data_IF_115762157442
#
_entry.id   IF_115762157442
#
_cell.length_a   1.000
_cell.length_b   1.000
_cell.length_c   1.000
_cell.angle_alpha   90.00
_cell.angle_beta   90.00
_cell.angle_gamma   90.00
#
_symmetry.space_group_name_H-M   'P 1'
#
loop_
_entity.id
_entity.type
_entity.pdbx_description
1 polymer ?
#
# COMPACT_ATOMS: atom_id res chain seq x y z
N UNK A 1 -1.99 26.77 -2.16
CA UNK A 1 -1.93 26.46 -0.77
C UNK A 1 -1.36 27.43 0.00
N UNK A 2 -2.68 28.46 0.93
CA UNK A 2 -2.30 29.33 1.64
C UNK A 2 -2.20 28.95 2.91
N UNK A 3 -0.93 28.96 3.66
CA UNK A 3 -1.11 27.99 4.52
C UNK A 3 -1.93 28.83 6.44
N UNK A 4 -1.37 30.18 5.84
CA UNK A 4 -2.20 31.06 7.40
C UNK A 4 -3.43 30.68 6.77
N UNK A 5 -4.31 30.72 5.44
CA UNK A 5 -5.63 30.78 5.34
C UNK A 5 -5.86 29.30 6.12
N UNK A 6 -5.29 28.29 5.88
CA UNK A 6 -5.60 27.27 6.62
C UNK A 6 -5.64 27.05 7.87
N UNK A 7 -5.09 28.17 8.33
CA UNK A 7 -4.77 28.01 9.98
C UNK A 7 -6.32 28.75 10.22
N UNK A 8 -7.09 29.32 9.70
CA UNK A 8 -8.49 30.77 10.22
C UNK A 8 -9.75 29.63 9.76
N UNK A 9 -9.74 27.93 9.29
CA UNK A 9 -10.73 27.03 8.90
C UNK A 9 -11.58 26.91 10.88
N UNK A 10 -12.76 27.64 10.59
CA UNK A 10 -13.50 26.98 11.78
C UNK A 10 -13.45 25.37 11.88
N UNK A 11 -13.26 25.50 12.94
CA UNK A 11 -13.54 23.91 14.10
C UNK A 11 -15.45 23.61 13.50
N UNK A 12 -15.87 24.22 13.33
CA UNK A 12 -16.95 23.77 12.24
C UNK A 12 -17.03 23.09 11.31
N UNK A 13 -15.72 23.29 10.58
CA UNK A 13 -15.57 22.64 8.91
C UNK A 13 -14.58 21.42 9.14
N UNK A 14 -14.90 20.40 10.00
CA UNK A 14 -14.12 19.20 9.87
C UNK A 14 -13.86 18.34 9.17
N UNK A 15 -15.37 18.64 8.44
CA UNK A 15 -14.65 17.69 7.13
C UNK A 15 -13.60 18.72 5.88
N UNK A 16 -13.68 20.04 6.32
CA UNK A 16 -13.04 20.70 4.93
C UNK A 16 -11.75 20.60 5.46
N UNK A 17 -11.54 20.50 7.03
CA UNK A 17 -10.03 20.55 7.49
C UNK A 17 -9.53 19.09 7.13
N UNK A 18 -10.07 18.27 7.31
CA UNK A 18 -9.58 16.76 6.97
C UNK A 18 -9.21 16.65 5.48
N UNK A 19 -9.85 16.84 4.63
CA UNK A 19 -9.68 17.09 3.24
C UNK A 19 -8.70 17.83 2.87
N UNK A 20 -8.04 19.22 3.30
CA UNK A 20 -7.47 19.78 2.92
C UNK A 20 -5.85 19.29 3.57
N UNK A 21 -6.09 18.48 4.64
CA UNK A 21 -4.93 17.94 5.52
C UNK A 21 -4.55 16.64 4.86
N UNK A 22 -5.30 15.96 4.02
CA UNK A 22 -5.51 15.23 3.03
C UNK A 22 -4.29 15.53 1.82
N UNK A 23 -4.80 16.83 1.50
CA UNK A 23 -4.13 17.44 0.10
C UNK A 23 -2.87 17.82 0.46
N UNK A 24 -2.60 18.47 1.71
CA UNK A 24 -1.15 18.78 2.35
C UNK A 24 -0.15 17.25 2.30
N UNK A 25 -1.04 16.65 3.02
CA UNK A 25 0.03 15.24 2.86
C UNK A 25 0.22 14.89 1.69
N UNK A 26 -0.85 14.76 0.71
CA UNK A 26 -0.34 14.39 -0.81
C UNK A 26 1.31 14.98 -1.56
N UNK A 27 0.78 16.55 -1.58
CA UNK A 27 2.03 16.82 -1.80
C UNK A 27 3.01 17.42 -0.61
N UNK A 28 3.54 16.99 0.48
CA UNK A 28 4.74 16.48 1.29
C UNK A 28 5.35 14.98 0.89
N UNK A 29 4.39 14.30 0.43
CA UNK A 29 5.06 12.90 -0.13
C UNK A 29 6.26 13.23 -0.73
N UNK A 30 6.02 13.94 -2.22
CA UNK A 30 6.91 14.25 -3.03
C UNK A 30 8.30 14.73 -2.46
N UNK A 31 7.83 15.57 -1.39
CA UNK A 31 9.62 16.80 -0.96
C UNK A 31 9.89 16.27 -0.26
N UNK A 32 9.47 14.36 0.07
CA UNK A 32 10.63 13.50 1.23
C UNK A 32 10.53 12.10 0.34
N UNK A 33 10.38 11.76 -0.30
CA UNK A 33 10.71 10.45 -1.29
C UNK A 33 10.87 10.74 -2.77
N UNK A 34 11.06 12.07 -2.91
CA UNK A 34 11.36 12.37 -4.55
C UNK A 34 12.63 12.05 -4.82
N UNK A 35 13.46 12.11 -4.12
CA UNK A 35 14.99 11.59 -4.27
C UNK A 35 15.30 10.41 -4.64
N UNK A 36 14.59 9.66 -3.84
CA UNK A 36 14.53 8.16 -4.27
C UNK A 36 13.84 7.57 -5.15
N UNK A 37 12.82 8.00 -5.77
CA UNK A 37 11.49 8.01 -6.78
C UNK A 37 12.08 8.24 -7.90
N UNK A 38 12.94 9.27 -8.10
CA UNK A 38 13.92 9.74 -9.24
C UNK A 38 14.95 9.09 -9.39
N UNK A 39 15.57 8.44 -8.45
CA UNK A 39 16.76 7.49 -8.23
C UNK A 39 16.18 5.82 -9.27
N UNK A 40 15.60 5.35 -8.25
CA UNK A 40 14.46 4.29 -9.03
C UNK A 40 14.05 4.30 -10.38
N UNK A 41 13.30 5.86 -10.61
CA UNK A 41 12.87 5.50 -11.77
C UNK A 41 13.64 5.14 -12.94
N UNK A 42 15.12 6.18 -12.85
CA UNK A 42 16.22 5.94 -13.73
C UNK A 42 16.17 4.77 -13.78
N UNK A 43 17.20 3.94 -12.93
CA UNK A 43 17.35 2.52 -12.82
C UNK A 43 16.24 2.12 -13.29
N UNK A 44 15.06 1.26 -13.42
CA UNK A 44 13.75 1.01 -13.76
C UNK A 44 13.77 1.31 -15.18
N UNK A 45 14.13 2.21 -15.87
CA UNK A 45 13.85 2.67 -16.94
C UNK A 45 13.70 1.82 -18.23
N UNK A 46 14.40 1.03 -18.25
CA UNK A 46 14.75 -0.15 -18.84
C UNK A 46 13.92 -1.08 -19.05
N UNK A 47 13.49 -1.77 -17.48
CA UNK A 47 12.78 -3.05 -17.56
C UNK A 47 11.34 -1.84 -17.32
N UNK A 48 11.01 -1.22 -17.30
CA UNK A 48 9.69 -0.63 -17.31
C UNK A 48 9.37 -0.64 -19.09
N UNK A 49 9.97 0.05 -19.76
CA UNK A 49 10.26 -0.22 -21.21
C UNK A 49 9.89 -1.40 -22.16
N UNK A 50 10.54 -2.42 -21.07
CA UNK A 50 10.53 -4.17 -21.78
C UNK A 50 9.34 -5.11 -21.09
N UNK A 51 8.83 -4.23 -19.92
CA UNK A 51 7.48 -5.32 -19.22
C UNK A 51 6.32 -4.89 -19.74
N UNK A 52 5.52 -5.99 -19.71
CA UNK A 52 4.36 -5.69 -20.32
C UNK A 52 3.29 -5.00 -19.15
N UNK A 53 2.33 -3.69 -19.55
CA UNK A 53 1.61 -3.38 -18.48
C UNK A 53 0.59 -3.67 -18.70
N UNK A 54 -0.01 -3.25 -17.26
CA UNK A 54 -1.60 -3.77 -16.80
C UNK A 54 -2.41 -3.73 -17.44
N UNK A 55 -2.58 -2.82 -18.51
CA UNK A 55 -3.44 -3.09 -19.93
C UNK A 55 -3.79 -4.12 -20.41
N UNK A 56 -2.73 -5.08 -20.41
CA UNK A 56 -2.70 -6.58 -21.35
C UNK A 56 -3.98 -7.00 -19.85
N UNK A 57 -3.90 -7.03 -19.19
CA UNK A 57 -4.74 -7.71 -17.86
C UNK A 57 -5.78 -7.15 -17.63
N UNK A 58 -6.21 -6.09 -18.41
CA UNK A 58 -7.79 -5.45 -18.12
C UNK A 58 -8.73 -5.88 -18.37
N UNK A 59 -9.48 -6.49 -17.67
CA UNK A 59 -10.87 -7.16 -17.84
C UNK A 59 -10.62 -8.68 -18.04
N UNK A 60 -9.17 -9.39 -17.57
CA UNK A 60 -9.10 -11.05 -17.98
C UNK A 60 -9.50 -11.84 -16.21
N UNK A 61 -10.02 -11.02 -15.55
CA UNK A 61 -10.50 -11.74 -14.14
C UNK A 61 -11.87 -11.28 -14.04
N UNK A 62 -12.39 -10.58 -15.15
CA UNK A 62 -14.17 -10.62 -15.26
C UNK A 62 -14.72 -11.27 -14.34
N UNK A 63 -15.36 -10.79 -13.42
CA UNK A 63 -16.60 -11.28 -12.49
C UNK A 63 -16.26 -12.55 -11.99
N UNK A 64 -14.87 -12.47 -11.89
CA UNK A 64 -13.91 -13.25 -10.51
C UNK A 64 -13.60 -12.90 -8.97
N UNK A 65 -14.25 -13.33 -8.27
CA UNK A 65 -13.84 -12.93 -6.56
C UNK A 65 -12.22 -12.29 -6.46
N UNK A 66 -11.88 -11.34 -6.05
CA UNK A 66 -10.66 -11.11 -5.69
C UNK A 66 -10.72 -11.14 -4.28
N UNK A 67 -9.32 -11.15 -3.75
CA UNK A 67 -8.87 -10.86 -2.24
C UNK A 67 -7.79 -10.86 -2.18
N UNK A 68 -7.79 -9.39 -1.67
CA UNK A 68 -6.68 -8.58 -1.39
C UNK A 68 -6.12 -8.58 0.15
N UNK A 69 -4.60 -9.05 0.20
CA UNK A 69 -3.88 -9.28 1.57
C UNK A 69 -3.07 -8.08 1.84
N UNK A 70 -3.29 -7.18 2.99
CA UNK A 70 -2.40 -6.52 3.25
C UNK A 70 -2.08 -7.13 4.79
N UNK A 71 -1.17 -6.67 5.51
CA UNK A 71 -0.10 -6.94 6.59
C UNK A 71 -0.75 -6.19 8.45
N UNK A 72 -2.17 -5.63 8.07
CA UNK A 72 -2.16 -5.31 8.85
C UNK A 72 -3.12 -6.22 10.23
N UNK A 73 -2.87 -5.89 11.53
CA UNK A 73 -2.98 -6.67 12.54
C UNK A 73 -4.28 -7.71 13.60
N UNK A 74 -5.71 -7.28 11.70
CA UNK A 74 -6.68 -8.25 11.66
C UNK A 74 -6.49 -9.38 10.63
N UNK A 75 -5.34 -9.25 9.95
CA UNK A 75 -4.63 -10.58 9.03
C UNK A 75 -4.12 -12.09 10.43
N UNK A 76 -4.05 -11.66 11.27
CA UNK A 76 -3.89 -12.65 12.34
C UNK A 76 -5.53 -13.77 12.30
N UNK A 77 -6.46 -12.99 12.50
CA UNK A 77 -7.83 -13.90 12.68
C UNK A 77 -7.93 -14.21 11.39
N UNK A 78 -7.07 -13.85 10.01
CA UNK A 78 -7.75 -14.55 9.35
C UNK A 78 -6.78 -15.78 8.53
N UNK A 79 -5.91 -15.26 8.65
CA UNK A 79 -4.75 -16.00 8.01
C UNK A 79 -4.63 -17.66 7.83
N UNK A 80 -5.47 -18.30 9.31
CA UNK A 80 -5.95 -20.06 9.23
C UNK A 80 -6.68 -20.09 8.01
N UNK A 81 -7.53 -19.69 7.72
CA UNK A 81 -8.91 -19.68 7.10
C UNK A 81 -8.36 -19.09 5.53
N UNK A 82 -6.89 -18.37 5.32
CA UNK A 82 -6.75 -18.19 3.89
C UNK A 82 -6.03 -19.60 2.95
N UNK A 83 -5.71 -20.45 3.85
CA UNK A 83 -4.59 -21.61 3.49
C UNK A 83 -6.05 -22.81 2.54
N UNK A 84 -7.29 -22.16 3.14
CA UNK A 84 -8.55 -22.97 2.75
C UNK A 84 -9.27 -22.05 1.26
N UNK A 85 -8.56 -20.99 1.01
CA UNK A 85 -9.20 -20.31 -0.38
C UNK A 85 -9.54 -20.57 -1.47
N UNK A 86 -10.90 -21.19 -2.43
CA UNK A 86 -10.37 -21.24 -3.57
C UNK A 86 -9.81 -20.92 -4.46
N UNK A 87 -9.34 -21.70 -5.27
CA UNK A 87 -8.51 -20.86 -6.54
C UNK A 87 -9.15 -20.44 -7.27
N UNK A 88 -10.46 -20.26 -7.44
CA UNK A 88 -11.61 -19.27 -7.67
C UNK A 88 -11.58 -17.90 -7.44
N UNK A 89 -11.13 -17.73 -6.38
CA UNK A 89 -10.62 -16.35 -5.82
C UNK A 89 -9.12 -16.00 -6.67
N UNK A 90 -8.84 -14.73 -7.52
CA UNK A 90 -7.50 -13.94 -7.18
C UNK A 90 -7.18 -13.23 -6.04
N UNK A 91 -5.85 -14.25 -5.87
CA UNK A 91 -5.86 -13.52 -4.21
C UNK A 91 -4.51 -12.77 -4.75
N UNK A 92 -4.48 -11.61 -4.40
CA UNK A 92 -3.51 -9.98 -4.31
C UNK A 92 -2.72 -9.94 -2.75
N UNK A 93 -1.58 -9.64 -2.67
CA UNK A 93 -1.47 -9.13 -1.57
C UNK A 93 0.02 -7.77 -2.22
N UNK A 94 -0.24 -7.33 -0.89
CA UNK A 94 0.78 -5.81 -0.48
C UNK A 94 2.24 -6.63 -0.41
N UNK A 95 3.16 -5.93 -0.77
CA UNK A 95 4.81 -6.53 -0.65
C UNK A 95 4.55 -7.02 0.77
N UNK A 96 4.57 -5.85 1.96
CA UNK A 96 4.78 -6.47 3.31
C UNK A 96 3.45 -7.76 3.56
N UNK A 97 2.83 -8.21 3.43
CA UNK A 97 2.32 -9.17 3.70
C UNK A 97 3.11 -10.76 2.89
N UNK A 98 3.68 -10.73 1.65
CA UNK A 98 4.07 -11.24 0.68
C UNK A 98 5.00 -12.43 1.65
N UNK A 99 5.64 -12.31 2.50
CA UNK A 99 6.61 -12.40 3.41
C UNK A 99 5.50 -13.74 4.25
N UNK A 100 4.74 -13.08 5.14
CA UNK A 100 3.23 -13.84 5.69
C UNK A 100 3.04 -14.67 5.04
N UNK A 101 2.00 -14.33 3.87
CA UNK A 101 1.58 -15.50 3.17
C UNK A 101 2.44 -17.01 2.59
N UNK A 102 3.92 -16.79 2.11
CA UNK A 102 4.87 -17.22 1.46
C UNK A 102 5.06 -18.37 2.42
N UNK A 103 5.27 -17.55 3.89
CA UNK A 103 5.75 -18.57 5.22
C UNK A 103 4.06 -19.73 5.71
N UNK A 104 3.61 -19.34 5.24
CA UNK A 104 2.02 -19.99 5.66
C UNK A 104 1.81 -21.10 4.26
N UNK A 105 2.91 -20.60 3.01
CA UNK A 105 2.54 -21.79 1.90
C UNK A 105 1.86 -21.40 0.93
N UNK A 106 1.08 -19.69 1.46
CA UNK A 106 -0.32 -19.18 0.44
C UNK A 106 0.59 -18.70 -0.42
N UNK A 107 0.12 -19.44 -1.89
CA UNK A 107 0.70 -18.13 -2.90
C UNK A 107 -0.18 -17.80 -3.59
N UNK A 108 -0.03 -16.40 -3.62
CA UNK A 108 -1.01 -15.01 -4.33
C UNK A 108 -0.67 -15.33 -5.48
N UNK A 109 -1.49 -14.78 -6.82
CA UNK A 109 -0.81 -14.73 -7.85
C UNK A 109 -0.58 -13.01 -8.39
N UNK A 110 -0.88 -12.48 -7.26
CA UNK A 110 -0.34 -11.11 -7.48
C UNK A 110 0.25 -10.63 -6.37
N UNK A 111 1.53 -9.86 -6.57
CA UNK A 111 2.06 -8.99 -5.77
C UNK A 111 2.65 -7.04 -5.82
N UNK A 112 2.17 -6.72 -5.27
CA UNK A 112 2.07 -5.66 -5.92
C UNK A 112 3.12 -4.51 -4.85
N UNK A 113 3.81 -4.04 -5.48
CA UNK A 113 5.62 -3.02 -5.00
C UNK A 113 4.85 -1.41 -5.69
N UNK A 114 4.92 -0.72 -4.62
CA UNK A 114 5.06 0.90 -4.85
C UNK A 114 6.01 1.57 -4.73
N UNK A 115 6.90 1.16 -3.13
CA UNK A 115 7.70 1.89 -2.32
C UNK A 115 8.91 2.65 -2.35
N UNK A 116 9.70 3.32 -3.46
CA UNK A 116 10.54 3.64 -3.41
C UNK A 116 12.01 3.68 -2.16
N UNK A 117 11.45 2.84 -0.90
CA UNK A 117 12.33 2.84 0.10
C UNK A 117 13.49 1.19 0.34
N UNK A 118 14.42 1.58 0.34
CA UNK A 118 14.93 0.29 0.99
C UNK A 118 14.71 -0.79 2.00
N UNK A 119 13.86 -0.55 2.42
CA UNK A 119 12.71 -1.78 3.39
C UNK A 119 11.37 -2.47 2.45
N UNK A 120 11.17 -1.68 1.62
CA UNK A 120 9.93 -2.26 0.86
C UNK A 120 11.15 -3.91 -0.09
N UNK A 121 12.42 -3.55 -0.84
CA UNK A 121 13.25 -4.81 -0.45
C UNK A 121 13.44 -5.87 0.34
N UNK A 122 13.40 -5.31 1.61
CA UNK A 122 13.67 -6.67 3.08
C UNK A 122 12.63 -7.58 2.84
N UNK A 123 10.97 -7.11 2.45
CA UNK A 123 10.06 -7.97 2.04
C UNK A 123 10.38 -8.63 1.33
N UNK A 124 10.59 -8.45 -0.10
CA UNK A 124 11.12 -9.00 -0.88
C UNK A 124 12.72 -10.31 -0.92
N UNK A 125 13.13 -10.01 -0.21
CA UNK A 125 14.76 -10.47 -0.37
C UNK A 125 14.67 -12.32 -0.26
N UNK A 126 13.85 -12.83 0.17
CA UNK A 126 13.68 -14.44 0.41
C UNK A 126 12.69 -14.76 -0.54
N UNK A 127 12.24 -14.02 -1.10
CA UNK A 127 11.20 -14.67 -1.87
C UNK A 127 10.91 -14.35 -3.19
N UNK A 128 12.30 -13.37 -3.95
CA UNK A 128 12.83 -12.92 -5.17
C UNK A 128 12.21 -13.88 -6.49
N UNK A 129 12.16 -15.02 -5.76
CA UNK A 129 11.96 -16.53 -6.77
C UNK A 129 10.11 -17.27 -6.62
N UNK A 130 9.45 -15.99 -6.25
CA UNK A 130 7.81 -16.51 -6.01
C UNK A 130 7.38 -16.64 -7.54
N UNK A 131 6.30 -17.26 -6.93
CA UNK A 131 5.77 -17.50 -8.32
C UNK A 131 4.48 -16.35 -8.54
N UNK A 132 4.27 -16.06 -7.86
CA UNK A 132 3.64 -14.33 -8.06
C UNK A 132 4.10 -12.91 -9.46
N UNK A 133 2.66 -12.64 -9.92
CA UNK A 133 2.99 -11.71 -10.66
C UNK A 133 3.68 -10.65 -9.72
N UNK A 134 4.82 -9.87 -10.58
CA UNK A 134 5.10 -8.77 -9.59
C UNK A 134 4.17 -7.30 -10.68
N UNK A 135 3.45 -6.30 -9.56
CA UNK A 135 2.98 -5.47 -10.29
C UNK A 135 3.36 -4.62 -9.55
N UNK A 136 4.18 -3.80 -10.32
CA UNK A 136 5.36 -2.61 -9.93
C UNK A 136 5.17 -1.04 -10.62
N UNK A 137 5.22 -0.09 -9.57
CA UNK A 137 5.40 1.18 -10.37
C UNK A 137 6.50 1.53 -10.48
N UNK A 138 6.79 2.61 -11.95
CA UNK A 138 8.17 2.81 -12.31
C UNK A 138 9.42 3.21 -11.22
N UNK A 139 8.49 3.90 -10.14
CA UNK A 139 9.03 4.76 -8.98
C UNK A 139 9.60 3.67 -7.83
N UNK A 140 9.26 2.25 -8.21
CA UNK A 140 9.00 1.26 -6.78
C UNK A 140 10.70 0.69 -6.70
N UNK A 141 10.95 0.80 -5.55
CA UNK A 141 12.44 0.29 -5.21
C UNK A 141 13.24 -0.68 -5.96
N UNK A 142 14.23 -0.15 -6.44
CA UNK A 142 15.00 -0.47 -7.97
C UNK A 142 15.64 -2.18 -8.09
N UNK A 143 16.26 -2.29 -6.68
CA UNK A 143 16.71 -3.77 -6.61
C UNK A 143 15.29 -4.82 -6.22
N UNK A 144 13.68 -4.55 -5.71
CA UNK A 144 12.82 -5.33 -6.34
C UNK A 144 12.68 -5.49 -7.58
N UNK A 145 12.46 -4.59 -8.01
CA UNK A 145 12.46 -4.16 -9.64
C UNK A 145 13.41 -5.16 -10.96
N UNK A 146 14.53 -5.53 -10.35
CA UNK A 146 15.75 -5.94 -10.90
C UNK A 146 15.63 -7.39 -10.21
N UNK A 147 16.08 -7.52 -9.12
CA UNK A 147 16.32 -8.89 -8.57
C UNK A 147 14.90 -9.71 -8.36
N UNK A 148 13.70 -9.21 -8.86
CA UNK A 148 12.57 -10.51 -9.13
C UNK A 148 12.17 -11.00 -10.45
N UNK A 149 12.20 -12.35 -10.03
CA UNK A 149 12.12 -13.28 -11.25
C UNK A 149 11.33 -13.82 -11.89
N UNK A 150 10.12 -13.44 -10.68
CA UNK A 150 8.75 -13.80 -11.35
C UNK A 150 8.42 -12.73 -12.99
N UNK A 151 7.36 -13.21 -13.77
CA UNK A 151 6.61 -12.40 -14.22
C UNK A 151 6.39 -10.64 -13.95
N UNK A 152 6.55 -9.97 -14.76
CA UNK A 152 6.81 -8.36 -13.91
C UNK A 152 5.39 -7.40 -14.80
N UNK A 153 4.40 -6.73 -14.55
CA UNK A 153 3.67 -5.79 -15.19
C UNK A 153 3.51 -4.27 -14.58
N UNK A 154 3.95 -3.47 -15.29
CA UNK A 154 4.14 -2.22 -14.91
C UNK A 154 2.75 -1.24 -14.90
N UNK A 155 2.90 -0.58 -14.13
CA UNK A 155 1.57 0.43 -13.71
C UNK A 155 1.99 2.15 -13.31
N UNK A 156 1.59 2.80 -14.20
CA UNK A 156 1.62 3.94 -13.78
C UNK A 156 0.73 4.69 -12.76
N UNK A 157 1.15 5.82 -11.76
CA UNK A 157 0.61 6.40 -10.85
C UNK A 157 -0.38 7.54 -11.64
N UNK A 158 -1.61 8.09 -11.68
CA UNK A 158 -2.58 9.20 -12.06
C UNK A 158 -1.65 10.05 -12.18
N UNK A 159 -1.31 11.06 -12.56
CA UNK A 159 -0.96 12.50 -11.74
C UNK A 159 0.42 12.46 -11.89
N UNK A 160 1.33 11.79 -12.14
CA UNK A 160 2.77 11.27 -11.69
C UNK A 160 3.47 12.38 -12.96
N UNK A 161 3.55 13.25 -13.19
CA UNK A 161 3.89 14.46 -13.91
C UNK A 161 5.66 14.74 -13.77
N UNK A 162 5.64 13.76 -12.47
CA UNK A 162 7.06 13.94 -12.42
C UNK A 162 8.16 13.39 -13.15
N UNK A 163 8.09 12.31 -14.09
CA UNK A 163 8.70 11.99 -14.83
C UNK A 163 8.21 11.74 -16.32
N UNK A 164 8.82 12.79 -17.13
CA UNK A 164 8.10 13.22 -18.64
C UNK A 164 8.65 11.46 -19.09
N UNK A 165 7.69 10.16 -19.30
CA UNK A 165 7.23 9.49 -20.39
C UNK A 165 6.54 10.04 -21.18
N UNK A 166 6.29 9.64 -22.57
CA UNK A 166 5.92 9.89 -23.36
C UNK A 166 4.42 9.44 -22.92
N UNK A 167 3.02 10.05 -22.90
CA UNK A 167 1.76 10.08 -22.46
C UNK A 167 1.51 8.89 -23.39
N UNK A 168 1.99 8.70 -24.69
CA UNK A 168 1.53 7.06 -26.00
C UNK A 168 2.41 5.52 -24.60
N UNK A 169 3.77 5.88 -24.11
CA UNK A 169 3.25 4.87 -22.94
C UNK A 169 2.38 4.46 -22.20
N UNK A 170 2.74 5.81 -21.35
CA UNK A 170 1.57 5.83 -20.12
C UNK A 170 0.07 4.95 -20.64
N UNK A 171 0.05 5.61 -21.98
CA UNK A 171 -1.73 5.06 -22.64
C UNK A 171 -1.57 3.26 -22.55
N UNK A 172 -0.08 3.06 -23.46
CA UNK A 172 0.02 1.40 -23.67
C UNK A 172 0.03 0.79 -22.43
N UNK A 173 0.83 0.79 -21.38
CA UNK A 173 0.89 0.54 -19.86
C UNK A 173 0.15 0.27 -19.14
N UNK A 174 -1.07 1.27 -18.90
CA UNK A 174 -2.08 1.89 -18.19
C UNK A 174 -1.42 2.50 -16.65
N UNK A 175 -1.87 3.30 -16.13
CA UNK A 175 -2.64 4.02 -15.06
C UNK A 175 -3.07 3.47 -14.33
N UNK A 176 -3.01 3.99 -12.87
CA UNK A 176 -4.22 3.36 -11.76
C UNK A 176 -3.86 5.14 -10.50
N UNK A 177 -4.85 5.27 -10.15
CA UNK A 177 -4.95 5.78 -9.12
C UNK A 177 -4.42 5.37 -7.89
N UNK A 178 -3.38 5.70 -6.99
CA UNK A 178 -2.62 5.29 -6.28
C UNK A 178 -3.11 5.41 -4.78
N UNK A 179 -3.81 6.40 -4.34
CA UNK A 179 -4.37 6.61 -3.33
C UNK A 179 -3.26 6.77 -1.79
N UNK A 180 -2.08 6.85 -2.39
CA UNK A 180 -1.00 7.33 -1.73
C UNK A 180 -0.33 5.53 -1.02
N UNK A 181 -0.84 4.38 -0.95
CA UNK A 181 -0.32 3.41 -0.39
C UNK A 181 -0.78 2.18 -1.44
N UNK A 182 0.16 1.31 -0.87
CA UNK A 182 0.01 -0.29 -2.25
C UNK A 182 -1.11 -0.68 -2.16
N UNK A 183 -1.77 -1.01 -1.30
CA UNK A 183 -2.80 -1.62 -1.25
C UNK A 183 -4.31 -0.82 -1.86
N UNK A 184 -4.09 0.82 -1.84
CA UNK A 184 -5.35 1.38 -2.52
C UNK A 184 -4.66 1.36 -4.27
N UNK A 185 -3.30 1.11 -4.73
CA UNK A 185 -3.20 1.04 -6.34
C UNK A 185 -3.80 -0.58 -6.33
N UNK A 186 -3.58 -1.28 -5.46
CA UNK A 186 -3.81 -2.95 -5.38
C UNK A 186 -5.13 -2.64 -6.10
N UNK A 187 -5.98 -2.25 -5.20
CA UNK A 187 -7.32 -2.45 -5.21
C UNK A 187 -8.10 -1.65 -6.63
N UNK A 188 -7.52 -0.53 -7.08
CA UNK A 188 -7.73 0.12 -8.56
C UNK A 188 -7.35 -0.72 -9.52
N UNK A 189 -6.16 -1.68 -9.17
CA UNK A 189 -5.54 -2.40 -10.55
C UNK A 189 -6.70 -3.78 -10.35
N UNK A 190 -7.32 -4.57 -9.22
CA UNK A 190 -8.06 -5.61 -9.28
C UNK A 190 -9.26 -4.96 -9.95
N UNK A 191 -9.47 -3.94 -9.76
CA UNK A 191 -11.29 -3.43 -10.38
C UNK A 191 -10.88 -3.48 -11.87
N UNK A 192 -9.57 -2.84 -12.09
CA UNK A 192 -9.31 -2.62 -13.84
C UNK A 192 -9.31 -4.49 -14.39
N UNK A 193 -8.94 -5.18 -13.74
CA UNK A 193 -8.66 -6.45 -13.81
C UNK A 193 -10.20 -7.60 -13.84
N UNK A 194 -10.95 -6.72 -13.66
CA UNK A 194 -12.77 -7.03 -13.50
C UNK A 194 -13.06 -7.57 -12.35
N UNK A 195 -12.34 -7.73 -11.36
CA UNK A 195 -12.29 -8.96 -10.43
C UNK A 195 -14.00 -8.11 -9.12
N UNK A 196 -14.51 -9.23 -9.30
CA UNK A 196 -15.99 -8.55 -8.68
C UNK A 196 -16.54 -9.82 -8.19
N UNK A 197 -16.85 -10.14 -6.35
CA UNK A 197 -16.68 -9.02 -5.68
C UNK A 197 -15.14 -8.62 -5.54
N UNK A 198 -14.51 -8.06 -5.03
CA UNK A 198 -13.41 -7.84 -3.77
C UNK A 198 -13.51 -7.91 -2.54
N UNK A 199 -12.58 -8.82 -2.14
CA UNK A 199 -12.84 -8.51 -0.66
C UNK A 199 -11.36 -8.06 0.31
N UNK A 200 -11.18 -6.98 1.15
CA UNK A 200 -10.12 -7.12 1.48
C UNK A 200 -9.92 -7.52 2.69
N UNK A 201 -8.70 -8.18 3.01
CA UNK A 201 -8.23 -8.53 4.33
C UNK A 201 -6.84 -7.94 4.96
N UNK A 202 -6.80 -7.55 6.18
CA UNK A 202 -5.46 -7.18 6.75
C UNK A 202 -5.63 -6.01 6.42
N UNK A 203 -6.56 -5.07 6.50
CA UNK A 203 -6.45 -3.69 6.47
C UNK A 203 -6.80 -2.95 6.99
N UNK A 204 -6.39 -2.75 8.18
CA UNK A 204 -6.85 -2.36 9.46
C UNK A 204 -7.29 -0.65 9.50
N UNK A 205 -6.22 -0.31 8.35
CA UNK A 205 -5.85 1.70 8.57
C UNK A 205 -5.87 1.94 9.96
N UNK A 206 -5.70 1.47 11.08
CA UNK A 206 -5.70 1.89 12.63
C UNK A 206 -4.49 1.37 13.21
N UNK A 207 -4.72 1.51 14.40
CA UNK A 207 -3.95 0.58 15.60
C UNK A 207 -4.64 0.16 16.73
N UNK A 208 -5.36 -1.15 16.26
CA UNK A 208 -5.78 -2.29 17.31
C UNK A 208 -4.80 -2.62 18.32
N UNK A 209 -5.29 -2.19 19.42
CA UNK A 209 -4.01 -2.84 20.44
C UNK A 209 -2.45 -2.29 20.16
N UNK A 210 -2.14 -1.22 19.72
CA UNK A 210 -1.46 -0.33 19.83
C UNK A 210 -0.01 -1.35 18.34
N UNK A 211 -1.14 -1.97 18.13
CA UNK A 211 -0.42 -2.97 16.77
C UNK A 211 -0.52 -2.04 15.35
N UNK A 212 0.62 -1.87 14.68
CA UNK A 212 0.40 -1.36 13.05
C UNK A 212 0.23 -2.74 12.15
N UNK A 213 1.31 -3.96 12.44
CA UNK A 213 1.40 -5.20 11.60
C UNK A 213 0.55 -6.25 12.26
N UNK A 214 0.31 -7.40 11.63
CA UNK A 214 0.04 -8.98 12.09
C UNK A 214 1.15 -9.06 13.02
N UNK A 215 1.12 -9.89 13.58
CA UNK A 215 2.17 -10.64 14.48
C UNK A 215 3.39 -11.81 14.35
N UNK A 216 3.11 -11.97 12.38
CA UNK A 216 3.22 -12.81 12.09
C UNK A 216 4.40 -11.68 10.89
N UNK A 217 4.33 -10.85 10.88
CA UNK A 217 5.17 -9.45 10.35
C UNK A 217 6.75 -9.41 10.94
N UNK A 218 7.65 -9.76 9.93
CA UNK A 218 9.06 -9.13 10.40
C UNK A 218 9.18 -7.98 10.58
N UNK A 219 8.58 -6.73 10.32
CA UNK A 219 8.68 -5.93 10.84
C UNK A 219 8.19 -5.69 12.45
N UNK A 220 7.76 -6.31 12.92
CA UNK A 220 7.07 -6.02 14.53
C UNK A 220 8.37 -6.74 15.40
N UNK A 221 9.50 -7.60 14.87
CA UNK A 221 10.94 -8.15 15.41
C UNK A 221 11.52 -6.79 15.63
N UNK A 222 11.63 -5.39 14.87
CA UNK A 222 12.57 -4.38 14.94
C UNK A 222 11.73 -3.14 15.89
N UNK A 223 10.35 -3.62 16.45
CA UNK A 223 9.49 -2.64 17.35
C UNK A 223 9.26 -3.30 19.03
N UNK A 224 9.91 -4.56 18.99
CA UNK A 224 9.91 -4.99 19.94
C UNK A 224 11.02 -5.02 21.21
N UNK A 225 12.16 -4.69 20.71
CA UNK A 225 13.50 -4.30 21.57
C UNK A 225 13.63 -3.09 22.06
N UNK A 226 12.49 -2.03 21.91
CA UNK A 226 12.11 -1.12 22.18
C UNK A 226 11.11 -0.19 22.82
N UNK A 227 10.39 -1.25 23.46
CA UNK A 227 9.45 -0.85 24.48
C UNK A 227 9.63 -0.61 25.74
N UNK A 228 9.97 0.77 25.64
CA UNK A 228 9.92 0.73 27.28
C UNK A 228 8.41 1.18 28.16
N UNK A 229 8.44 0.33 28.97
CA UNK A 229 7.52 -0.01 29.86
C UNK A 229 6.25 1.59 30.23
N UNK A 230 7.04 2.69 29.49
CA UNK A 230 5.99 4.02 29.85
C UNK A 230 5.16 4.48 28.93
N UNK A 231 4.93 3.94 28.01
CA UNK A 231 3.75 4.76 27.39
C UNK A 231 2.40 4.09 27.37
N UNK A 232 2.10 4.48 28.84
CA UNK A 232 0.70 4.12 29.30
C UNK A 232 -0.75 5.38 28.28
N UNK A 233 -0.35 6.03 27.12
CA UNK A 233 -0.98 6.73 26.64
C UNK A 233 -1.27 6.47 25.44
N UNK A 234 -1.28 5.46 24.63
CA UNK A 234 -1.67 5.03 23.43
C UNK A 234 -1.19 5.31 22.01
N UNK A 235 -0.03 5.73 22.20
CA UNK A 235 1.09 6.17 21.13
C UNK A 235 2.07 4.85 21.19
N UNK A 236 2.22 4.23 19.68
CA UNK A 236 2.76 3.73 19.00
C UNK A 236 4.09 4.09 19.29
N UNK A 237 5.70 3.58 19.66
CA UNK A 237 6.63 3.80 18.49
C UNK A 237 6.84 4.61 17.83
N UNK A 238 6.46 3.48 16.69
CA UNK A 238 6.06 4.40 14.97
C UNK A 238 5.40 5.50 15.18
N UNK A 239 4.56 5.91 15.50
CA UNK A 239 3.90 7.42 15.48
C UNK A 239 4.46 8.61 16.24
N UNK A 240 5.46 7.82 17.25
CA UNK A 240 6.45 9.05 18.27
C UNK A 240 7.92 9.33 17.66
N UNK A 241 8.02 7.96 16.83
CA UNK A 241 9.71 8.17 16.24
C UNK A 241 9.24 8.88 14.69
N UNK A 242 7.91 9.44 14.42
CA UNK A 242 7.59 10.28 13.01
C UNK A 242 6.87 11.52 13.46
N UNK A 243 6.80 11.68 14.45
CA UNK A 243 6.00 12.91 14.90
C UNK A 243 4.72 12.93 14.22
N UNK A 244 3.75 12.08 14.32
CA UNK A 244 2.29 12.14 13.62
C UNK A 244 1.54 12.35 14.30
N UNK A 245 0.83 13.62 14.02
CA UNK A 245 -0.67 13.46 14.59
C UNK A 245 -1.50 11.87 14.62
N UNK A 246 -2.21 11.63 15.57
CA UNK A 246 -2.99 11.05 16.01
C UNK A 246 -4.60 11.07 15.71
N UNK A 247 -5.45 10.43 15.41
CA UNK A 247 -6.51 10.53 15.54
C UNK A 247 -7.43 9.56 16.03
N UNK A 248 -8.59 10.13 16.56
CA UNK A 248 -9.95 8.69 17.00
C UNK A 248 -10.81 8.51 15.90
N UNK A 249 -10.90 7.46 15.69
CA UNK A 249 -12.13 7.47 14.39
C UNK A 249 -12.97 6.48 14.91
N UNK A 250 -14.07 6.42 14.61
CA UNK A 250 -15.13 5.55 15.29
C UNK A 250 -14.94 4.02 14.32
N UNK A 251 -15.08 2.70 15.20
CA UNK A 251 -15.47 1.82 14.36
C UNK A 251 -16.76 1.24 14.16
N UNK A 252 -16.58 0.14 12.88
CA UNK A 252 -18.18 0.18 13.21
C UNK A 252 -18.92 -0.90 13.97
N UNK A 253 -17.98 -1.29 14.96
CA UNK A 253 -18.85 -2.41 16.39
C UNK A 253 -19.41 -0.58 17.00
N UNK A 254 -19.22 0.37 16.94
CA UNK A 254 -19.74 1.77 17.76
C UNK A 254 -18.68 1.81 18.65
N UNK A 255 -17.07 1.23 18.73
CA UNK A 255 -16.32 1.60 19.51
C UNK A 255 -14.95 2.68 18.89
N UNK A 256 -14.11 3.22 19.79
CA UNK A 256 -12.86 4.20 18.87
C UNK A 256 -11.75 3.11 19.10
N UNK A 257 -11.21 3.63 17.45
CA UNK A 257 -9.49 3.07 17.43
C UNK A 257 -9.10 4.34 17.33
N UNK A 258 -7.68 4.31 17.64
CA UNK A 258 -6.59 5.44 16.91
C UNK A 258 -6.22 5.69 15.67
N UNK A 259 -5.81 5.96 14.49
CA UNK A 259 -5.06 6.17 13.78
C UNK A 259 -4.24 7.51 13.41
N UNK A 260 -3.50 7.19 12.34
CA UNK A 260 -3.02 8.77 11.65
C UNK A 260 -3.57 9.31 10.27
N UNK A 261 -3.17 10.51 9.98
CA UNK A 261 -3.36 10.94 9.12
C UNK A 261 -3.38 10.56 7.57
N UNK A 262 -1.88 9.50 7.67
CA UNK A 262 -2.30 8.64 6.10
C UNK A 262 -3.02 7.63 6.30
N UNK A 263 -2.81 7.49 7.08
CA UNK A 263 -3.98 5.46 7.29
C UNK A 263 -5.56 6.15 7.10
N UNK A 264 -5.56 7.51 7.51
CA UNK A 264 -7.45 7.88 7.33
C UNK A 264 -7.34 8.23 5.77
N UNK A 265 -6.30 8.92 5.31
CA UNK A 265 -6.34 9.41 3.80
C UNK A 265 -6.26 7.81 2.78
N UNK A 266 -5.77 6.97 3.33
CA UNK A 266 -5.40 5.35 2.62
C UNK A 266 -7.08 5.09 2.46
N UNK A 267 -7.83 5.44 3.65
CA UNK A 267 -8.86 4.98 4.34
C UNK A 267 -10.23 5.54 3.01
N UNK A 268 -10.10 6.45 3.11
CA UNK A 268 -10.84 7.80 2.00
C UNK A 268 -10.68 7.56 0.39
N UNK A 269 -9.58 7.16 0.32
CA UNK A 269 -8.87 6.48 -1.21
C UNK A 269 -9.86 5.40 -1.17
N UNK A 270 -9.74 4.19 -0.53
CA UNK A 270 -10.86 3.12 -0.80
C UNK A 270 -12.02 3.27 -1.07
N UNK A 271 -12.77 4.50 0.30
CA UNK A 271 -14.06 4.82 0.19
C UNK A 271 -14.31 5.25 -1.24
N UNK A 272 -13.59 6.00 -2.06
CA UNK A 272 -13.80 6.44 -3.51
C UNK A 272 -13.77 5.92 -4.75
#
# INVERSE_FOLDING_TARGET
FHLPSFKCIPSSFPRLTNSLEVLLMERRFPAVLGGAEKENYLLNKEIVRQSTGINFLNSKHKGKPGLLVSAGPSLDDILPYLKQVDKKFILACVDTALPILSREGILPEYVFSLDPQEDSFQHFREYLESPAKLVFTPTANAKVVHCYKGEKFVVFKEGSSQFKEDDSVINDKGSTRSGGSVSCLALDVLIQFGCNPIFLTGQDLSFPSNRIYSSFSSNNEQMTDELDSESLLGETHYVKSRKEKTISVKKNDGGEVVTNQAMYSYLRAIEE
#
